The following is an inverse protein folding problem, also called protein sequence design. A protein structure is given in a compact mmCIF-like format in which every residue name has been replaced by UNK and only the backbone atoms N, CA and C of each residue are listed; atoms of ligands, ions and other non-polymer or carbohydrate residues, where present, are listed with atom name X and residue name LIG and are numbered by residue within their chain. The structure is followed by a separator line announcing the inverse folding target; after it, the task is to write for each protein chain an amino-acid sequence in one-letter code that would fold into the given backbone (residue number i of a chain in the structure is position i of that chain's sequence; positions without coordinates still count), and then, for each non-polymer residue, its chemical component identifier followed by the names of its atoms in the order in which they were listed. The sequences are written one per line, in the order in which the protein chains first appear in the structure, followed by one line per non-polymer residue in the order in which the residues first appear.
data_IF_445452297553
#
_entry.id   IF_445452297553
#
_cell.length_a   1.000
_cell.length_b   1.000
_cell.length_c   1.000
_cell.angle_alpha   90.00
_cell.angle_beta   90.00
_cell.angle_gamma   90.00
#
_symmetry.space_group_name_H-M   'P 1'
#
loop_
_entity.id
_entity.type
_entity.pdbx_description
1 polymer ?
#
# COMPACT_ATOMS: atom_id res chain seq x y z
N UNK A 1 9.99 14.93 -25.92
CA UNK A 1 8.59 15.70 -25.85
C UNK A 1 8.32 15.89 -26.89
N UNK A 2 8.53 16.05 -27.90
CA UNK A 2 8.26 16.83 -29.41
C UNK A 2 7.63 16.04 -30.19
N UNK A 3 7.21 15.14 -29.92
CA UNK A 3 6.35 13.89 -30.73
C UNK A 3 4.60 13.70 -30.47
N UNK A 4 4.87 14.39 -28.97
CA UNK A 4 3.04 13.76 -28.21
C UNK A 4 2.50 15.51 -28.82
N UNK A 5 3.41 16.79 -28.91
CA UNK A 5 3.01 18.25 -29.32
C UNK A 5 2.89 18.25 -30.90
N UNK A 6 3.32 17.48 -31.31
CA UNK A 6 2.93 17.12 -32.95
C UNK A 6 1.71 16.18 -33.07
N UNK A 7 1.05 15.55 -32.48
CA UNK A 7 -0.16 14.67 -32.81
C UNK A 7 -0.98 15.23 -32.12
N UNK A 8 -0.72 16.09 -31.22
CA UNK A 8 -1.90 16.81 -30.76
C UNK A 8 -2.42 17.86 -31.73
N UNK A 9 -1.49 18.53 -32.38
CA UNK A 9 -1.77 19.39 -33.23
C UNK A 9 -2.85 18.88 -34.54
N UNK A 10 -2.36 17.31 -34.86
CA UNK A 10 -3.43 16.88 -36.10
C UNK A 10 -4.56 16.38 -35.48
N UNK A 11 -4.80 15.96 -33.86
CA UNK A 11 -5.67 15.70 -33.41
C UNK A 11 -6.62 16.79 -33.21
N UNK A 12 -6.26 18.13 -32.85
CA UNK A 12 -7.02 19.19 -33.38
C UNK A 12 -7.66 19.30 -34.35
N UNK A 13 -7.19 18.85 -35.18
CA UNK A 13 -8.11 18.79 -36.56
C UNK A 13 -9.51 18.48 -36.29
N UNK A 14 -9.78 16.98 -35.96
CA UNK A 14 -10.77 16.64 -35.29
C UNK A 14 -10.95 16.15 -34.16
N UNK A 15 -12.26 17.41 -34.14
CA UNK A 15 -12.23 17.82 -32.63
C UNK A 15 -13.30 16.36 -31.51
N UNK A 16 -13.93 16.13 -33.00
CA UNK A 16 -14.67 14.75 -31.98
C UNK A 16 -13.96 13.44 -31.78
N UNK A 17 -12.87 12.84 -32.71
CA UNK A 17 -12.42 12.07 -32.34
C UNK A 17 -11.34 11.85 -31.09
N UNK A 18 -10.98 13.37 -30.82
CA UNK A 18 -10.61 14.06 -29.19
C UNK A 18 -10.72 13.33 -28.98
N UNK A 19 -12.22 14.13 -28.37
CA UNK A 19 -13.07 13.92 -27.75
C UNK A 19 -13.66 12.41 -27.27
N UNK A 20 -13.74 11.99 -28.23
CA UNK A 20 -13.87 10.25 -28.17
C UNK A 20 -12.16 9.66 -27.81
N UNK A 21 -11.33 9.60 -28.14
CA UNK A 21 -10.33 9.53 -27.11
C UNK A 21 -10.09 9.94 -25.78
N UNK A 22 -10.44 10.79 -25.59
CA UNK A 22 -10.04 11.54 -23.94
C UNK A 22 -11.41 10.29 -23.44
N UNK A 23 -12.42 9.80 -24.08
CA UNK A 23 -13.33 9.91 -23.15
C UNK A 23 -13.43 7.72 -23.19
N UNK A 24 -12.55 7.23 -23.59
CA UNK A 24 -12.10 5.89 -24.10
C UNK A 24 -11.18 5.67 -22.73
N UNK A 25 -9.93 7.11 -22.91
CA UNK A 25 -8.98 6.99 -21.86
C UNK A 25 -9.58 6.97 -20.53
N UNK A 26 -10.45 7.90 -20.30
CA UNK A 26 -10.94 8.37 -19.06
C UNK A 26 -12.30 7.29 -18.28
N UNK A 27 -12.88 6.37 -19.36
CA UNK A 27 -13.48 4.97 -18.81
C UNK A 27 -12.61 3.82 -18.57
N UNK A 28 -11.61 3.77 -19.17
CA UNK A 28 -10.72 3.09 -18.97
C UNK A 28 -9.74 3.07 -17.64
N UNK A 29 -9.61 4.39 -17.59
CA UNK A 29 -8.94 4.61 -16.14
C UNK A 29 -9.78 4.53 -14.80
N UNK A 30 -10.87 4.81 -15.07
CA UNK A 30 -12.66 4.80 -14.10
C UNK A 30 -13.12 2.81 -13.93
N UNK A 31 -12.78 2.62 -14.90
CA UNK A 31 -12.29 0.73 -14.88
C UNK A 31 -11.07 0.27 -13.72
N UNK A 32 -10.49 0.72 -14.35
CA UNK A 32 -9.13 0.59 -13.56
C UNK A 32 -8.45 0.89 -12.04
N UNK A 33 -9.28 2.40 -11.33
CA UNK A 33 -9.59 2.62 -10.55
C UNK A 33 -9.85 1.87 -9.20
N UNK A 34 -11.68 1.05 -9.27
CA UNK A 34 -12.01 0.01 -8.18
C UNK A 34 -10.88 -0.96 -7.48
N UNK A 35 -9.96 -1.29 -8.50
CA UNK A 35 -9.19 -2.79 -8.25
C UNK A 35 -7.91 -2.31 -7.86
N UNK A 36 -7.65 -1.13 -8.45
CA UNK A 36 -6.15 -0.17 -7.32
C UNK A 36 -6.28 -0.08 -6.19
N UNK A 37 -7.79 0.66 -6.02
CA UNK A 37 -7.49 0.99 -4.23
C UNK A 37 -8.23 -0.41 -3.72
N UNK A 38 -8.40 -1.68 -4.08
CA UNK A 38 -8.98 -2.94 -3.66
C UNK A 38 -7.55 -3.11 -2.83
N UNK A 39 -6.53 -3.58 -4.25
CA UNK A 39 -5.36 -3.60 -3.84
C UNK A 39 -4.64 -3.08 -2.64
N UNK A 40 -4.66 -1.25 -2.68
CA UNK A 40 -4.16 -0.97 -1.46
C UNK A 40 -4.71 -1.09 -0.37
N UNK A 41 -6.21 -1.72 -0.49
CA UNK A 41 -6.44 -1.91 1.52
C UNK A 41 -6.51 -3.22 1.60
N UNK A 42 -5.97 -3.69 0.49
CA UNK A 42 -5.46 -5.45 1.04
C UNK A 42 -4.43 -5.64 1.16
N UNK A 43 -2.93 -4.41 1.29
CA UNK A 43 -1.63 -4.12 1.40
C UNK A 43 -1.47 -3.91 2.60
N UNK A 44 -3.22 -2.62 3.63
CA UNK A 44 -3.43 -2.32 4.77
C UNK A 44 -3.42 -3.44 5.51
N UNK A 45 -4.81 -4.44 5.35
CA UNK A 45 -5.52 -5.12 5.68
C UNK A 45 -4.67 -6.40 6.39
N UNK A 46 -3.60 -6.75 5.30
CA UNK A 46 -2.51 -7.91 5.50
C UNK A 46 -1.68 -7.51 6.95
N UNK A 47 -1.09 -6.42 6.89
CA UNK A 47 -0.23 -5.73 7.86
C UNK A 47 -1.00 -5.54 9.37
N UNK A 48 -2.31 -5.47 9.06
CA UNK A 48 -3.27 -5.63 10.30
C UNK A 48 -3.73 -7.41 10.86
N UNK A 49 -3.07 -8.30 9.52
CA UNK A 49 -4.18 -9.53 9.62
C UNK A 49 -2.27 -10.54 10.61
N UNK A 50 -1.37 -9.84 10.51
CA UNK A 50 -0.45 -10.62 11.02
C UNK A 50 0.77 -9.96 11.96
N UNK A 51 0.95 -9.74 12.90
CA UNK A 51 2.29 -8.66 13.63
C UNK A 51 3.67 -10.11 13.79
N UNK A 52 4.52 -9.57 13.16
CA UNK A 52 5.95 -10.18 12.86
C UNK A 52 6.79 -10.15 13.99
N UNK A 53 6.48 -10.12 15.61
CA UNK A 53 7.59 -9.76 16.47
C UNK A 53 8.86 -10.49 16.20
N UNK A 54 9.41 -11.56 15.00
CA UNK A 54 10.48 -11.78 15.35
C UNK A 54 11.73 -11.00 13.62
N UNK A 55 10.63 -9.45 13.44
CA UNK A 55 10.93 -8.86 12.06
C UNK A 55 12.57 -8.57 12.54
N UNK A 56 13.63 -8.53 11.83
CA UNK A 56 14.97 -8.56 11.59
C UNK A 56 15.23 -6.97 12.34
N UNK A 57 14.56 -5.78 11.62
CA UNK A 57 14.54 -4.52 11.99
C UNK A 57 13.86 -4.32 13.75
N UNK A 58 12.77 -5.25 14.04
CA UNK A 58 12.35 -4.48 14.90
C UNK A 58 12.69 -5.74 15.99
N UNK A 59 13.55 -6.77 16.13
CA UNK A 59 14.59 -8.14 17.13
C UNK A 59 15.76 -6.80 17.64
N UNK A 60 15.99 -6.07 16.49
CA UNK A 60 17.38 -4.72 17.15
C UNK A 60 16.49 -3.88 17.93
N UNK A 61 15.95 -2.96 17.67
CA UNK A 61 14.95 -2.31 18.33
C UNK A 61 15.03 -2.69 19.58
N UNK A 62 14.13 -4.05 19.75
CA UNK A 62 14.13 -4.39 20.96
C UNK A 62 15.33 -4.81 22.37
N UNK A 63 16.54 -5.11 21.30
CA UNK A 63 18.03 -5.55 21.99
C UNK A 63 18.21 -4.01 22.66
N UNK A 64 18.27 -2.70 21.83
CA UNK A 64 18.77 -2.04 22.35
C UNK A 64 17.96 -1.23 23.45
N UNK A 65 16.88 -1.26 23.46
CA UNK A 65 15.68 -0.34 24.41
C UNK A 65 15.92 -1.68 25.46
N UNK A 66 16.41 -2.84 26.08
CA UNK A 66 16.29 -3.61 26.82
C UNK A 66 18.38 -3.39 27.54
N UNK A 67 18.89 -2.80 26.80
CA UNK A 67 20.61 -2.52 27.34
C UNK A 67 20.26 -1.32 28.13
N UNK A 68 20.04 -0.18 27.36
CA UNK A 68 19.48 1.26 27.81
C UNK A 68 18.53 1.37 29.51
N UNK A 69 17.53 0.08 29.54
CA UNK A 69 16.79 0.02 30.28
C UNK A 69 17.60 -0.42 31.87
N UNK A 70 18.89 -1.36 31.17
CA UNK A 70 19.14 -1.88 32.10
C UNK A 70 20.67 -1.37 32.79
N UNK A 71 21.25 -0.50 31.26
CA UNK A 71 21.92 0.16 32.38
C UNK A 71 21.39 1.80 33.13
N UNK A 72 20.78 2.47 32.86
CA UNK A 72 19.85 3.46 33.58
C UNK A 72 19.29 2.69 35.06
N UNK A 73 18.85 1.14 34.95
CA UNK A 73 18.81 0.82 36.26
C UNK A 73 20.35 0.42 37.23
N UNK A 74 21.49 -0.19 36.26
CA UNK A 74 22.80 -0.09 37.00
C UNK A 74 23.11 1.30 37.35
N UNK A 75 22.74 2.24 36.64
CA UNK A 75 23.18 3.56 37.48
C UNK A 75 22.69 3.92 38.36
N UNK A 76 21.04 3.60 38.66
CA UNK A 76 20.06 4.01 39.93
C UNK A 76 20.96 3.49 40.88
N UNK A 77 21.63 2.17 40.76
CA UNK A 77 21.58 1.29 41.87
C UNK A 77 23.25 2.07 42.26
N UNK A 78 24.29 2.28 41.98
CA UNK A 78 25.28 2.91 41.52
C UNK A 78 25.34 4.26 42.87
N UNK A 79 24.28 4.93 42.60
CA UNK A 79 23.82 6.06 43.46
C UNK A 79 23.33 6.00 44.87
N UNK A 80 23.15 5.38 45.79
CA UNK A 80 23.25 4.89 46.69
C UNK A 80 24.19 5.14 47.54
N UNK A 81 23.78 5.52 48.68
CA UNK A 81 24.95 6.18 49.42
C UNK A 81 24.99 4.96 50.65
N UNK A 82 25.92 4.37 50.74
CA UNK A 82 26.37 3.09 51.56
C UNK A 82 26.35 3.79 53.16
N UNK A 83 25.80 3.75 54.16
CA UNK A 83 25.51 3.84 55.37
C UNK A 83 25.43 2.42 56.22
N UNK A 84 26.73 2.07 56.59
CA UNK A 84 26.65 1.35 57.76
C UNK A 84 27.97 1.20 58.63
N UNK A 85 27.53 1.75 59.80
CA UNK A 85 28.17 2.44 61.24
C UNK A 85 29.30 1.61 61.13
N UNK A 86 30.40 1.55 61.42
CA UNK A 86 31.57 0.96 61.63
C UNK A 86 32.17 0.95 63.18
N UNK A 87 31.44 -0.31 64.23
CA UNK A 87 32.42 -0.24 65.26
C UNK A 87 33.66 -0.92 65.44
N UNK A 88 34.28 0.21 66.21
CA UNK A 88 35.83 -0.24 66.37
C UNK A 88 36.25 -1.41 67.10
N UNK A 89 37.17 -2.34 66.77
CA UNK A 89 37.89 -2.93 66.97
C UNK A 89 39.35 -3.27 67.01
N UNK A 90 40.47 -2.56 67.00
CA UNK A 90 41.69 -3.12 67.54
C UNK A 90 42.85 -4.00 66.67
N UNK A 91 44.15 -2.90 66.84
CA UNK A 91 45.31 -2.88 65.92
C UNK A 91 45.63 -4.15 65.51
N UNK A 92 46.83 -4.35 64.43
CA UNK A 92 47.57 -5.33 64.48
C UNK A 92 48.53 -5.03 62.92
N UNK A 93 49.56 -5.46 62.67
CA UNK A 93 50.07 -4.66 61.59
C UNK A 93 50.96 -5.95 61.25
N UNK A 94 50.98 -6.19 59.77
CA UNK A 94 52.02 -6.98 59.07
C UNK A 94 52.06 -7.36 58.00
N UNK A 95 52.65 -7.30 56.78
CA UNK A 95 52.90 -8.00 55.48
C UNK A 95 52.23 -8.14 53.90
N UNK A 96 53.24 -7.22 53.12
CA UNK A 96 53.14 -7.84 52.10
C UNK A 96 52.33 -8.80 51.20
N UNK A 97 52.26 -8.96 50.23
CA UNK A 97 52.41 -8.28 48.44
C UNK A 97 51.99 -9.03 47.62
N UNK A 98 52.27 -8.15 46.87
CA UNK A 98 52.39 -8.83 44.72
C UNK A 98 51.46 -9.81 44.73
N UNK A 99 51.01 -9.22 43.44
CA UNK A 99 50.13 -10.00 41.91
C UNK A 99 52.05 -9.38 41.43
N UNK A 100 51.81 -9.86 39.77
CA UNK A 100 51.04 -10.51 38.75
C UNK A 100 51.43 -11.73 37.79
N UNK A 101 51.29 -11.57 36.92
CA UNK A 101 51.45 -12.07 35.45
C UNK A 101 51.27 -13.87 35.40
N UNK A 102 50.20 -14.23 34.48
CA UNK A 102 50.28 -14.33 32.83
C UNK A 102 50.43 -15.19 31.96
N UNK A 103 50.18 -15.13 30.70
CA UNK A 103 50.48 -16.14 29.73
C UNK A 103 50.46 -17.54 29.50
N UNK A 104 49.93 -18.35 27.98
CA UNK A 104 48.44 -18.27 27.59
C UNK A 104 48.87 -19.96 27.14
N UNK A 105 48.09 -20.40 25.71
CA UNK A 105 47.96 -21.52 25.17
C UNK A 105 48.38 -22.67 24.14
N UNK A 106 48.04 -23.61 23.77
CA UNK A 106 47.49 -23.89 22.40
C UNK A 106 46.71 -24.97 22.18
N UNK A 107 45.83 -25.14 21.09
CA UNK A 107 45.91 -25.67 19.75
C UNK A 107 46.29 -26.61 20.05
N UNK A 108 45.35 -27.76 19.27
CA UNK A 108 44.50 -27.85 18.17
C UNK A 108 44.08 -29.36 17.25
N UNK A 109 43.29 -29.50 16.79
CA UNK A 109 42.90 -30.32 15.38
C UNK A 109 42.37 -31.45 15.36
N UNK A 110 40.97 -31.54 14.41
CA UNK A 110 40.24 -32.75 14.17
C UNK A 110 41.32 -33.48 13.46
N UNK A 111 41.04 -34.92 12.52
CA UNK A 111 39.61 -34.30 11.50
C UNK A 111 38.70 -35.76 11.33
N UNK A 112 37.75 -35.39 10.41
CA UNK A 112 37.40 -36.30 8.95
C UNK A 112 36.62 -37.85 9.15
N UNK A 113 35.34 -38.04 8.70
CA UNK A 113 34.78 -38.15 7.15
C UNK A 113 33.41 -38.41 7.04
N UNK A 114 32.47 -38.43 5.43
CA UNK A 114 31.76 -39.49 5.08
C UNK A 114 30.68 -40.11 5.77
N UNK A 115 29.23 -40.51 5.21
CA UNK A 115 28.41 -40.18 4.08
C UNK A 115 27.39 -41.37 4.11
N UNK A 116 26.43 -40.95 3.39
CA UNK A 116 24.93 -41.96 2.61
C UNK A 116 23.88 -40.95 2.72
N UNK A 117 23.21 -41.76 1.11
CA UNK A 117 21.84 -41.28 1.37
C UNK A 117 21.19 -42.73 0.70
N UNK A 118 19.67 -43.20 1.23
CA UNK A 118 19.13 -42.38 -0.22
C UNK A 118 17.50 -42.23 -0.67
N UNK A 119 16.60 -42.22 -1.46
CA UNK A 119 15.91 -41.71 -1.97
C UNK A 119 14.32 -42.40 -2.45
N UNK A 120 13.50 -41.72 -2.32
CA UNK A 120 11.88 -41.38 -2.65
C UNK A 120 10.56 -41.34 -2.07
N UNK A 121 9.71 -40.73 -2.58
CA UNK A 121 8.85 -40.56 -3.81
C UNK A 121 7.53 -39.82 -3.42
N UNK A 122 6.48 -39.08 -4.10
CA UNK A 122 5.27 -38.94 -4.00
C UNK A 122 4.88 -38.22 -3.19
N UNK A 123 3.42 -37.20 -3.39
CA UNK A 123 2.83 -36.84 -4.14
C UNK A 123 1.88 -35.31 -3.38
N UNK A 124 1.12 -35.07 -4.65
CA UNK A 124 0.71 -33.63 -4.31
C UNK A 124 -0.74 -33.53 -3.58
N UNK A 125 -1.15 -32.35 -3.05
CA UNK A 125 -2.85 -32.47 -2.77
C UNK A 125 -3.07 -31.08 -2.05
N UNK A 126 -3.58 -30.51 -3.51
CA UNK A 126 -4.82 -28.92 -3.30
C UNK A 126 -5.72 -29.32 -2.76
N UNK A 127 -5.75 -28.76 -0.30
CA UNK A 127 -6.68 -28.83 -0.10
C UNK A 127 -7.67 -27.58 0.02
N UNK A 128 -8.63 -27.74 -1.03
CA UNK A 128 -9.92 -26.84 -2.03
C UNK A 128 -10.98 -26.76 -0.75
N UNK A 129 -10.99 -26.10 0.29
CA UNK A 129 -12.47 -25.36 1.06
C UNK A 129 -13.36 -24.86 0.61
N UNK A 130 -13.99 -24.71 -0.28
CA UNK A 130 -14.91 -24.16 -1.39
C UNK A 130 -16.06 -25.16 -0.75
N UNK A 131 -17.00 -24.79 0.07
CA UNK A 131 -18.67 -25.47 -0.38
C UNK A 131 -19.38 -26.12 1.04
N UNK A 132 -20.40 -24.79 1.53
CA UNK A 132 -21.43 -25.45 2.18
C UNK A 132 -22.20 -24.51 2.50
N UNK A 133 -22.94 -22.98 1.78
CA UNK A 133 -24.27 -22.85 2.21
C UNK A 133 -24.73 -22.37 0.91
N UNK A 134 -25.84 -23.22 0.52
CA UNK A 134 -26.86 -22.99 -0.57
C UNK A 134 -28.07 -22.15 -0.25
N UNK A 135 -28.49 -21.27 -0.92
CA UNK A 135 -29.75 -20.63 -1.25
C UNK A 135 -30.72 -20.96 -0.48
N UNK A 136 -31.72 -20.03 -0.75
CA UNK A 136 -33.11 -20.24 -0.45
C UNK A 136 -33.70 -18.44 -0.35
N UNK A 137 -35.04 -18.34 -1.20
CA UNK A 137 -34.92 -17.32 -2.07
C UNK A 137 -36.55 -16.95 -1.84
N UNK A 138 -37.03 -15.82 -2.09
CA UNK A 138 -38.69 -15.66 -2.66
C UNK A 138 -39.34 -15.86 -1.23
N UNK A 139 -40.42 -14.42 -0.99
CA UNK A 139 -41.51 -13.41 -1.39
C UNK A 139 -42.56 -13.33 -0.44
N UNK A 140 -42.53 -12.27 -1.04
CA UNK A 140 -43.66 -11.35 -0.50
C UNK A 140 -45.12 -11.30 0.62
N UNK A 141 -45.56 -10.05 0.99
CA UNK A 141 -47.42 -10.21 0.93
C UNK A 141 -48.09 -10.17 2.11
N UNK A 142 -48.27 -9.00 2.62
CA UNK A 142 -49.71 -8.19 3.04
C UNK A 142 -50.39 -8.18 4.64
N UNK A 143 -50.04 -6.94 4.80
CA UNK A 143 -51.34 -5.90 5.68
C UNK A 143 -52.03 -6.49 6.82
N UNK A 144 -52.27 -5.95 8.17
CA UNK A 144 -53.56 -5.85 8.66
C UNK A 144 -54.26 -6.28 9.73
N UNK A 145 -54.01 -5.84 11.05
CA UNK A 145 -55.13 -5.58 12.22
C UNK A 145 -55.65 -6.69 12.88
N UNK A 146 -55.26 -6.58 14.48
CA UNK A 146 -56.06 -5.88 15.41
C UNK A 146 -57.07 -7.45 16.00
N UNK A 147 -56.86 -7.86 16.59
CA UNK A 147 -57.76 -8.27 18.16
C UNK A 147 -57.11 -8.53 19.86
N UNK A 148 -57.74 -7.77 20.80
CA UNK A 148 -57.38 -7.79 21.61
C UNK A 148 -58.22 -9.62 21.93
N UNK A 149 -57.74 -10.16 23.33
CA UNK A 149 -57.89 -10.28 24.84
C UNK A 149 -57.66 -11.46 25.39
N UNK A 150 -56.83 -11.03 26.46
CA UNK A 150 -57.18 -11.99 27.84
C UNK A 150 -55.73 -12.55 28.28
N UNK A 151 -55.26 -12.36 29.04
CA UNK A 151 -54.14 -12.52 30.38
C UNK A 151 -55.28 -13.88 31.29
N UNK A 152 -54.48 -14.93 32.10
CA UNK A 152 -53.97 -14.47 33.37
C UNK A 152 -52.75 -14.79 34.07
N UNK A 153 -52.66 -14.08 35.47
CA UNK A 153 -51.46 -13.97 35.98
C UNK A 153 -50.94 -15.38 36.84
N UNK A 154 -49.39 -15.17 36.80
CA UNK A 154 -48.66 -15.02 37.85
C UNK A 154 -47.05 -15.87 37.67
N UNK A 155 -46.16 -16.16 38.57
CA UNK A 155 -45.89 -14.82 39.38
C UNK A 155 -43.93 -14.73 39.29
N UNK A 156 -43.56 -13.60 39.77
CA UNK A 156 -42.23 -13.42 40.68
C UNK A 156 -40.71 -13.19 39.60
N UNK A 157 -40.56 -12.33 39.73
CA UNK A 157 -39.16 -11.47 39.53
C UNK A 157 -37.89 -12.31 40.46
N UNK A 158 -37.22 -13.14 38.70
CA UNK A 158 -35.87 -13.21 38.78
C UNK A 158 -35.05 -12.36 38.60
N UNK A 159 -34.12 -11.95 39.71
CA UNK A 159 -33.23 -10.73 39.20
C UNK A 159 -32.05 -11.13 38.22
N UNK A 160 -32.76 -10.60 37.50
CA UNK A 160 -31.43 -10.38 35.95
C UNK A 160 -30.32 -9.53 36.42
N UNK A 161 -29.35 -10.60 37.27
CA UNK A 161 -28.18 -9.67 37.67
C UNK A 161 -27.41 -9.05 36.32
N UNK A 162 -27.60 -8.15 36.17
CA UNK A 162 -27.09 -6.71 35.20
C UNK A 162 -25.55 -6.46 35.76
N UNK A 163 -24.63 -7.77 35.25
CA UNK A 163 -23.08 -7.88 35.20
C UNK A 163 -22.64 -6.61 34.30
N UNK A 164 -23.37 -5.52 34.02
CA UNK A 164 -22.82 -4.76 33.06
C UNK A 164 -22.98 -3.11 33.05
N UNK A 165 -22.87 -2.97 35.31
CA UNK A 165 -23.06 -1.67 35.11
C UNK A 165 -22.78 -0.76 37.00
N UNK A 166 -21.04 -1.84 36.89
CA UNK A 166 -20.60 -1.07 37.90
C UNK A 166 -19.57 -0.43 37.36
N UNK A 167 -19.82 1.37 37.49
CA UNK A 167 -18.48 1.86 37.17
C UNK A 167 -17.27 1.76 38.05
N UNK A 168 -16.61 0.83 36.94
CA UNK A 168 -14.91 1.00 37.54
C UNK A 168 -14.92 2.17 37.57
N UNK A 169 -14.00 2.68 38.93
CA UNK A 169 -13.60 4.13 38.74
C UNK A 169 -12.17 3.72 38.07
N UNK A 170 -12.45 4.51 37.03
CA UNK A 170 -11.40 4.24 35.88
C UNK A 170 -10.25 5.29 36.76
N UNK A 171 -9.65 5.26 37.40
CA UNK A 171 -8.48 6.32 38.31
C UNK A 171 -8.11 5.56 39.06
N UNK A 172 -7.37 4.16 38.67
CA UNK A 172 -6.27 3.13 39.36
C UNK A 172 -5.42 3.59 38.76
N UNK A 173 -4.66 4.06 39.61
CA UNK A 173 -3.33 5.11 39.46
C UNK A 173 -2.34 3.46 38.84
N UNK A 174 -1.71 3.69 37.62
CA UNK A 174 -0.57 2.51 37.42
C UNK A 174 0.09 2.52 38.51
N UNK A 175 0.45 1.11 39.28
CA UNK A 175 1.36 1.12 39.65
C UNK A 175 3.26 1.27 39.12
N UNK A 176 4.23 1.67 39.93
CA UNK A 176 5.24 2.10 39.15
C UNK A 176 6.16 0.94 38.11
N UNK A 177 5.60 -0.49 38.48
CA UNK A 177 6.41 -1.25 37.66
C UNK A 177 4.43 -1.41 36.13
N UNK A 178 3.88 -1.56 36.31
CA UNK A 178 2.85 -1.01 35.40
C UNK A 178 2.86 0.13 34.29
N UNK A 179 3.64 1.18 34.75
CA UNK A 179 3.72 2.53 34.45
C UNK A 179 5.50 2.03 33.53
N UNK A 180 5.86 1.29 34.00
CA UNK A 180 7.27 1.23 33.02
C UNK A 180 7.29 0.22 32.15
N UNK A 181 5.90 -0.84 32.41
CA UNK A 181 5.80 -1.99 31.54
C UNK A 181 4.84 -0.90 29.98
N UNK A 182 3.98 -0.49 30.41
CA UNK A 182 3.60 0.78 29.55
C UNK A 182 3.99 1.18 28.56
N UNK A 183 5.20 1.93 29.60
CA UNK A 183 6.57 2.66 28.43
C UNK A 183 7.15 1.93 27.49
N UNK A 184 7.22 0.76 28.19
CA UNK A 184 8.07 -0.44 27.19
C UNK A 184 6.89 -0.76 25.86
N UNK A 185 6.23 -0.96 26.05
CA UNK A 185 4.40 -1.24 25.64
C UNK A 185 4.68 -0.17 24.08
N UNK A 186 4.82 0.81 25.03
CA UNK A 186 4.45 2.03 23.81
C UNK A 186 5.63 2.10 22.90
N UNK A 187 6.49 1.84 23.41
CA UNK A 187 8.09 1.63 22.64
C UNK A 187 8.08 0.89 21.22
N UNK A 188 7.61 0.02 22.17
CA UNK A 188 7.42 -1.91 20.85
C UNK A 188 6.31 -1.26 19.87
N UNK A 189 5.05 -0.09 20.35
CA UNK A 189 4.28 -0.11 19.30
C UNK A 189 4.84 1.05 17.96
N UNK A 190 5.61 1.76 18.44
CA UNK A 190 6.13 2.89 18.36
C UNK A 190 7.27 1.91 16.86
N UNK A 191 7.62 1.38 17.21
CA UNK A 191 8.98 0.47 16.78
C UNK A 191 8.21 -0.37 15.44
N UNK A 192 7.43 -1.05 16.05
CA UNK A 192 6.78 -1.94 15.07
C UNK A 192 6.11 -0.90 13.61
N UNK A 193 5.23 -0.10 14.54
CA UNK A 193 4.28 1.12 13.25
C UNK A 193 5.27 1.29 12.56
N UNK A 194 6.33 1.91 12.94
CA UNK A 194 7.59 2.39 12.08
C UNK A 194 8.23 1.55 10.62
N UNK A 195 8.47 0.52 10.89
CA UNK A 195 8.08 -0.43 10.00
C UNK A 195 7.05 -0.93 8.75
N UNK A 196 5.99 -1.08 9.66
CA UNK A 196 5.03 -1.56 8.92
C UNK A 196 4.92 0.06 7.76
N UNK A 197 4.92 1.17 8.39
CA UNK A 197 4.71 2.77 8.00
C UNK A 197 5.88 2.50 6.29
N UNK A 198 6.47 1.98 6.98
CA UNK A 198 8.14 1.63 5.48
C UNK A 198 7.84 1.03 4.44
N UNK A 199 7.18 -0.08 5.07
CA UNK A 199 6.89 -1.31 4.06
C UNK A 199 5.65 -1.27 3.04
N UNK A 200 4.61 0.12 3.98
CA UNK A 200 3.64 0.48 2.89
C UNK A 200 4.15 1.96 1.64
N UNK A 201 4.75 2.70 2.56
CA UNK A 201 5.44 3.94 1.65
C UNK A 201 5.80 3.26 -0.16
N UNK A 202 6.58 1.79 0.65
CA UNK A 202 7.17 0.91 -0.85
C UNK A 202 6.22 0.26 -1.94
N UNK A 203 5.02 -0.49 -1.12
CA UNK A 203 4.27 -1.50 -1.44
C UNK A 203 3.42 -0.39 -2.18
N UNK A 204 3.03 0.74 -2.11
CA UNK A 204 1.31 1.19 -2.22
C UNK A 204 1.92 2.19 -3.77
N UNK A 205 3.22 2.51 -4.12
CA UNK A 205 3.55 3.14 -5.49
C UNK A 205 3.73 2.15 -5.99
N UNK A 206 4.12 0.66 -5.81
CA UNK A 206 4.52 -0.33 -6.86
C UNK A 206 2.98 -0.91 -7.04
N UNK A 207 2.02 -0.87 -6.39
CA UNK A 207 0.92 -0.96 -6.57
C UNK A 207 -0.21 -0.31 -7.59
N UNK A 208 0.02 0.94 -7.68
CA UNK A 208 -0.23 1.77 -7.96
C UNK A 208 -0.04 2.27 -9.89
N UNK A 209 1.62 1.73 -9.98
CA UNK A 209 2.13 1.51 -10.77
C UNK A 209 1.97 -0.06 -11.71
N UNK A 210 1.46 -0.68 -11.00
CA UNK A 210 1.48 -2.15 -11.69
C UNK A 210 -0.30 -1.95 -12.03
N UNK A 211 -0.86 -1.76 -11.00
CA UNK A 211 -2.38 -1.95 -11.65
C UNK A 211 -3.33 -1.07 -12.16
N UNK A 212 -2.63 0.43 -12.12
CA UNK A 212 -3.32 1.50 -13.12
C UNK A 212 -2.59 1.95 -13.94
N UNK A 213 -1.10 2.47 -13.91
CA UNK A 213 0.11 2.83 -14.97
C UNK A 213 0.32 1.89 -15.85
N UNK A 214 1.00 0.75 -15.83
CA UNK A 214 1.17 -0.32 -16.52
C UNK A 214 -0.50 -0.90 -17.49
N UNK A 215 -0.80 -0.97 -16.64
CA UNK A 215 -2.24 -1.87 -16.84
C UNK A 215 -2.62 -1.16 -18.08
N UNK A 216 -2.88 0.45 -18.07
CA UNK A 216 -3.21 1.35 -18.53
C UNK A 216 -2.50 1.73 -19.69
N UNK A 217 -0.84 1.91 -19.93
CA UNK A 217 -0.12 1.75 -20.95
C UNK A 217 0.02 0.55 -21.85
N UNK A 218 -0.51 -0.33 -21.21
CA UNK A 218 -0.24 -1.78 -22.10
C UNK A 218 -1.74 -2.06 -23.01
N UNK A 219 -3.07 -1.61 -22.08
CA UNK A 219 -4.37 -2.04 -22.46
C UNK A 219 -4.84 -0.89 -23.80
N UNK A 220 -4.20 -0.09 -23.90
CA UNK A 220 -4.74 1.48 -23.94
C UNK A 220 -4.80 1.66 -25.54
N UNK A 221 -4.07 0.79 -26.13
CA UNK A 221 -4.00 0.91 -27.82
C UNK A 221 -4.80 -0.48 -27.85
N UNK A 222 -5.03 -1.14 -27.52
CA UNK A 222 -6.01 -1.94 -27.90
C UNK A 222 -7.73 -1.60 -27.60
N UNK A 223 -7.64 -1.22 -26.46
CA UNK A 223 -8.74 -0.26 -26.59
C UNK A 223 -9.39 0.56 -27.17
N UNK A 224 -8.29 1.66 -27.84
CA UNK A 224 -8.42 2.80 -28.59
C UNK A 224 -8.77 2.25 -29.79
N UNK A 225 -8.54 1.07 -30.51
CA UNK A 225 -8.63 0.61 -32.16
C UNK A 225 -9.86 -0.17 -31.38
N UNK A 226 -10.22 -0.96 -30.29
CA UNK A 226 -11.19 -1.66 -30.14
C UNK A 226 -12.52 -0.26 -30.51
N UNK A 227 -12.87 0.43 -29.93
CA UNK A 227 -13.71 1.16 -29.84
C UNK A 227 -13.56 1.97 -30.71
N UNK A 228 -12.68 2.91 -31.41
CA UNK A 228 -12.74 3.95 -32.18
C UNK A 228 -12.76 3.58 -33.81
N UNK A 229 -12.04 2.04 -33.61
CA UNK A 229 -11.81 1.70 -35.49
C UNK A 229 -13.04 1.32 -36.29
N UNK A 230 -13.94 1.61 -36.36
CA UNK A 230 -15.27 1.35 -36.44
C UNK A 230 -15.71 1.77 -38.10
N UNK A 231 -15.62 1.43 -38.80
CA UNK A 231 -16.28 1.64 -40.36
C UNK A 231 -17.36 3.08 -40.02
N UNK A 232 -18.32 2.40 -39.09
CA UNK A 232 -19.73 3.32 -39.03
C UNK A 232 -19.41 4.55 -38.49
N UNK A 233 -18.21 4.45 -37.39
CA UNK A 233 -17.95 5.63 -36.93
C UNK A 233 -16.50 6.53 -37.27
N UNK A 234 -16.08 5.98 -37.90
CA UNK A 234 -14.71 6.72 -38.66
C UNK A 234 -15.42 8.43 -39.49
N UNK A 235 -16.41 8.47 -40.63
CA UNK A 235 -17.30 9.28 -41.21
C UNK A 235 -17.65 10.34 -40.20
N UNK A 236 -18.12 10.22 -38.73
CA UNK A 236 -18.39 11.04 -38.14
C UNK A 236 -16.98 11.77 -37.52
N UNK A 237 -15.98 10.70 -36.80
CA UNK A 237 -14.96 10.85 -35.89
C UNK A 237 -14.16 11.89 -36.79
N UNK A 238 -14.14 11.69 -37.56
CA UNK A 238 -12.91 12.59 -38.78
C UNK A 238 -13.81 13.67 -38.94
N UNK A 239 -14.65 14.25 -38.92
CA UNK A 239 -15.13 15.20 -39.05
C UNK A 239 -14.22 16.53 -38.58
N UNK A 240 -13.61 17.07 -40.11
CA UNK A 240 -12.96 18.65 -39.45
C UNK A 240 -13.37 19.62 -39.04
N UNK A 241 -12.89 20.45 -37.93
CA UNK A 241 -12.92 21.15 -37.61
C UNK A 241 -13.31 22.76 -38.46
N UNK A 242 -14.58 23.24 -38.43
CA UNK A 242 -14.21 24.63 -39.23
C UNK A 242 -14.00 25.38 -39.44
N UNK A 243 -12.98 25.70 -38.36
CA UNK A 243 -11.97 26.80 -38.50
C UNK A 243 -10.73 26.18 -39.29
N UNK A 244 -10.26 24.99 -39.48
CA UNK A 244 -9.52 24.41 -39.71
C UNK A 244 -9.62 24.44 -41.80
N UNK A 245 -11.07 23.60 -41.38
CA UNK A 245 -11.89 23.84 -42.83
C UNK A 245 -11.23 25.22 -43.76
N UNK A 246 -11.71 26.54 -43.10
CA UNK A 246 -11.93 27.28 -43.17
C UNK A 246 -10.41 28.18 -44.09
N UNK A 247 -9.30 27.74 -43.22
CA UNK A 247 -8.53 27.93 -43.38
C UNK A 247 -7.24 27.51 -44.30
N UNK A 248 -7.87 25.84 -44.90
CA UNK A 248 -7.38 25.45 -45.33
C UNK A 248 -8.38 25.44 -47.01
N UNK A 249 -9.32 25.82 -47.24
CA UNK A 249 -9.63 26.40 -48.13
C UNK A 249 -9.59 28.04 -48.67
N UNK A 250 -9.53 29.04 -47.92
CA UNK A 250 -8.45 29.91 -47.89
C UNK A 250 -6.50 29.72 -48.70
N UNK A 251 -6.59 29.21 -48.16
CA UNK A 251 -5.35 29.01 -48.28
C UNK A 251 -4.90 28.16 -50.09
N UNK A 252 -6.26 27.25 -50.51
CA UNK A 252 -6.53 26.17 -51.46
C UNK A 252 -6.92 27.64 -53.11
N UNK A 253 -7.81 28.17 -51.93
CA UNK A 253 -7.88 29.62 -53.32
C UNK A 253 -7.13 30.73 -53.30
N UNK A 254 -6.20 30.68 -52.30
CA UNK A 254 -5.30 31.70 -52.51
C UNK A 254 -4.17 30.52 -53.53
N UNK A 255 -3.66 29.79 -53.08
CA UNK A 255 -2.90 29.02 -54.27
C UNK A 255 -3.28 28.63 -55.56
N UNK A 256 -4.62 28.56 -55.98
CA UNK A 256 -5.22 28.56 -57.16
C UNK A 256 -5.11 29.85 -58.03
N UNK A 257 -5.16 31.08 -57.19
CA UNK A 257 -4.89 31.87 -57.87
C UNK A 257 -3.48 32.41 -58.14
N UNK A 258 -2.31 31.94 -57.62
CA UNK A 258 -1.16 31.96 -57.57
C UNK A 258 -0.71 31.42 -58.59
N UNK A 259 -1.30 29.68 -58.94
CA UNK A 259 -1.07 29.29 -59.99
C UNK A 259 -1.51 29.95 -61.52
N UNK A 260 -3.00 30.22 -61.18
CA UNK A 260 -3.53 31.20 -62.46
C UNK A 260 -2.19 32.12 -62.82
N UNK A 261 -2.12 33.06 -62.21
CA UNK A 261 -0.89 33.98 -61.89
C UNK A 261 0.56 33.59 -62.60
N UNK A 262 1.13 32.77 -61.93
CA UNK A 262 1.91 31.98 -62.62
C UNK A 262 1.72 31.55 -64.40
N UNK A 263 0.36 31.04 -64.79
CA UNK A 263 0.18 30.23 -65.95
C UNK A 263 0.33 31.96 -67.34
N UNK A 264 -0.63 32.73 -66.23
CA UNK A 264 -0.71 34.17 -67.19
C UNK A 264 0.90 34.51 -67.54
N UNK A 265 1.76 34.67 -66.53
CA UNK A 265 3.01 35.13 -66.48
C UNK A 265 4.09 34.29 -67.65
N UNK A 266 3.93 32.76 -67.51
CA UNK A 266 4.06 31.86 -68.89
C UNK A 266 3.76 32.36 -70.40
N UNK A 267 2.35 32.67 -70.73
CA UNK A 267 2.01 33.16 -71.04
C UNK A 267 2.23 34.17 -72.28
N UNK A 268 2.01 35.40 -71.07
CA UNK A 268 2.94 36.31 -71.44
C UNK A 268 4.73 36.28 -71.85
N UNK A 269 5.49 35.44 -71.22
CA UNK A 269 7.12 35.17 -71.69
C UNK A 269 6.52 34.21 -73.21
N UNK A 270 5.82 33.81 -73.69
CA UNK A 270 5.82 33.41 -74.87
C UNK A 270 5.36 34.20 -76.04
N UNK A 271 4.90 35.09 -75.39
CA UNK A 271 3.99 36.08 -76.70
C UNK A 271 5.21 37.46 -77.10
N UNK A 272 6.51 37.75 -75.90
CA UNK A 272 7.28 38.38 -76.27
C UNK A 272 8.42 37.86 -77.21
N UNK A 273 8.37 36.39 -77.35
CA UNK A 273 9.30 35.73 -78.06
C UNK A 273 8.93 35.67 -79.36
N UNK A 274 8.16 36.62 -80.11
CA UNK A 274 7.46 36.56 -81.46
C UNK A 274 8.02 38.06 -81.82
#
# INVERSE_FOLDING_TARGET
MSVVSLSLQELLRFPKLHDAIVEVVTSLLRKRLPVTNEMVHNLVAIELAYINTKHPDFADACGLMNNNIEEQRRNRMRELPSSVPREKSFKGPGGQSLSPTELPPPEGEGPKAAGGGPQGDQDGGTGNWRGMLKKGDEGMGGDRSMLQTSNPASPQRGHAVNLLDVPVPVSRKLSSREQRDCEVIERLIKSYFLIVRKNIQDSVPKAVMHFLVNHVKDSLQSELVGQLYKAGLLDDLLTESEDMAQRRNEAADMLKALQKASQVIAEIRETHLW
#
